data_IF_691124681068
#
_entry.id   IF_691124681068
#
_cell.length_a   1.000
_cell.length_b   1.000
_cell.length_c   1.000
_cell.angle_alpha   90.00
_cell.angle_beta   90.00
_cell.angle_gamma   90.00
#
_symmetry.space_group_name_H-M   'P 1'
#
loop_
_entity.id
_entity.type
_entity.pdbx_description
1 polymer ?
#
# COMPACT_ATOMS: atom_id res chain seq x y z
N UNK A 1 -28.90 8.43 7.02
CA UNK A 1 -27.76 8.36 8.42
C UNK A 1 -26.30 8.72 7.30
N UNK A 2 -25.75 9.84 7.12
CA UNK A 2 -24.49 9.61 7.03
C UNK A 2 -23.29 11.02 7.87
N UNK A 3 -23.54 10.14 9.56
CA UNK A 3 -22.72 11.15 10.62
C UNK A 3 -22.66 9.90 11.23
N UNK A 4 -21.16 9.40 11.16
CA UNK A 4 -20.61 8.75 12.73
C UNK A 4 -20.12 8.94 13.54
N UNK A 5 -19.88 9.20 14.84
CA UNK A 5 -19.42 9.81 15.93
C UNK A 5 -17.87 9.13 16.26
N UNK A 6 -16.64 9.66 16.06
CA UNK A 6 -15.59 8.66 16.29
C UNK A 6 -15.51 8.40 17.88
N UNK A 7 -15.40 7.31 17.83
CA UNK A 7 -15.16 7.17 19.60
C UNK A 7 -13.75 7.17 19.71
N UNK A 8 -14.03 8.16 20.81
CA UNK A 8 -12.75 8.33 21.81
C UNK A 8 -12.56 7.55 23.33
N UNK A 9 -11.68 7.17 23.60
CA UNK A 9 -11.38 6.33 24.64
C UNK A 9 -10.42 6.28 25.86
N UNK A 10 -10.82 6.89 26.88
CA UNK A 10 -9.50 6.89 27.73
C UNK A 10 -8.88 5.65 28.28
N UNK A 11 -7.91 5.37 28.45
CA UNK A 11 -7.47 4.02 28.96
C UNK A 11 -6.50 4.29 30.43
N UNK A 12 -6.87 3.57 31.38
CA UNK A 12 -5.97 4.38 32.47
C UNK A 12 -5.01 2.56 32.15
N UNK A 13 -3.08 3.34 32.63
CA UNK A 13 -2.43 2.74 32.46
C UNK A 13 -1.69 2.73 33.62
N UNK A 14 -0.91 1.81 34.07
CA UNK A 14 0.01 1.76 35.61
C UNK A 14 1.24 2.19 34.98
N UNK A 15 1.87 3.16 34.99
CA UNK A 15 3.34 3.33 35.24
C UNK A 15 4.10 2.32 35.58
N UNK A 16 4.06 1.58 37.10
CA UNK A 16 4.49 0.54 37.14
C UNK A 16 4.60 -0.83 36.87
N UNK A 17 3.59 -1.05 35.42
CA UNK A 17 3.18 -2.10 34.66
C UNK A 17 4.90 -1.96 33.05
N UNK A 18 5.24 -0.55 33.07
CA UNK A 18 6.25 -0.13 31.96
C UNK A 18 6.00 0.69 31.06
N UNK A 19 6.65 1.31 30.33
CA UNK A 19 6.40 2.59 29.09
C UNK A 19 4.74 2.18 28.37
N UNK A 20 3.97 3.36 29.01
CA UNK A 20 2.86 3.16 28.52
C UNK A 20 2.50 3.43 27.04
N UNK A 21 3.63 3.40 26.00
CA UNK A 21 3.79 3.92 25.02
C UNK A 21 3.44 1.87 24.68
N UNK A 22 4.51 0.85 25.06
CA UNK A 22 4.59 0.11 24.92
C UNK A 22 3.32 -0.88 25.51
N UNK A 23 2.71 -0.51 26.63
CA UNK A 23 1.46 -1.17 26.93
C UNK A 23 0.14 -0.72 26.32
N UNK A 24 0.18 0.86 25.64
CA UNK A 24 -1.17 0.92 24.41
C UNK A 24 -0.52 -0.15 23.23
N UNK A 25 0.62 -0.12 22.92
CA UNK A 25 0.45 -0.77 21.24
C UNK A 25 0.29 -2.53 21.61
N UNK A 26 1.18 -3.01 23.19
CA UNK A 26 0.44 -4.34 22.97
C UNK A 26 -0.92 -4.77 23.27
N UNK A 27 -1.79 -3.63 24.15
CA UNK A 27 -2.94 -3.76 24.17
C UNK A 27 -3.76 -3.45 23.17
N UNK A 28 -3.78 -2.97 22.08
CA UNK A 28 -4.23 -2.58 20.84
C UNK A 28 -3.74 -3.26 19.51
N UNK A 29 -2.38 -3.89 19.83
CA UNK A 29 -1.98 -4.61 18.48
C UNK A 29 -2.64 -5.49 17.32
N UNK A 30 -2.52 -4.64 16.44
CA UNK A 30 -2.91 -5.84 15.02
C UNK A 30 -3.07 -7.36 15.21
N UNK A 31 -2.19 -7.87 16.03
CA UNK A 31 -2.34 -9.33 15.86
C UNK A 31 -3.59 -9.57 16.37
N UNK A 32 -4.34 -9.42 17.43
CA UNK A 32 -5.00 -9.86 18.30
C UNK A 32 -6.07 -8.75 18.85
N UNK A 33 -6.25 -7.61 18.51
CA UNK A 33 -7.25 -6.34 18.13
C UNK A 33 -7.74 -6.18 17.36
N UNK A 34 -9.00 -6.13 17.47
CA UNK A 34 -10.15 -6.06 15.59
C UNK A 34 -11.02 -5.26 15.87
N UNK A 35 -11.29 -4.37 15.23
CA UNK A 35 -12.30 -3.75 14.97
C UNK A 35 -13.49 -4.56 14.23
N UNK A 36 -14.65 -4.03 14.68
CA UNK A 36 -15.67 -4.62 13.94
C UNK A 36 -16.17 -4.04 12.43
N UNK A 37 -15.87 -4.48 11.55
CA UNK A 37 -16.34 -3.85 9.98
C UNK A 37 -18.15 -3.56 10.24
N UNK A 38 -18.61 -4.26 10.92
CA UNK A 38 -19.84 -3.71 10.61
C UNK A 38 -20.38 -2.81 11.52
N UNK A 39 -19.65 -1.99 12.11
CA UNK A 39 -20.21 -0.96 12.92
C UNK A 39 -19.19 0.61 12.29
N UNK A 40 -19.89 1.61 12.20
CA UNK A 40 -19.13 2.53 12.12
C UNK A 40 -18.75 4.01 13.34
N UNK A 41 -18.26 4.28 13.13
CA UNK A 41 -16.99 4.71 12.33
C UNK A 41 -15.55 3.28 12.77
N UNK A 42 -14.84 3.00 11.09
CA UNK A 42 -13.83 1.83 11.32
C UNK A 42 -12.48 2.37 12.00
N UNK A 43 -13.02 3.50 12.73
CA UNK A 43 -11.51 4.33 13.32
C UNK A 43 -12.16 4.87 14.51
N UNK A 44 -10.52 5.09 15.61
CA UNK A 44 -10.95 5.83 17.30
C UNK A 44 -9.84 5.63 17.44
N UNK A 45 -9.93 6.87 18.44
CA UNK A 45 -8.60 7.50 18.95
C UNK A 45 -8.86 6.93 20.44
N UNK A 46 -7.86 6.05 21.27
CA UNK A 46 -7.11 5.64 22.20
C UNK A 46 -6.58 6.18 23.20
N UNK A 47 -6.27 6.94 24.36
CA UNK A 47 -5.83 7.87 24.85
C UNK A 47 -5.14 7.42 26.67
N UNK A 48 -4.43 8.11 26.64
CA UNK A 48 -3.54 7.81 28.03
C UNK A 48 -2.90 9.29 28.64
N UNK A 49 -2.90 9.68 29.66
CA UNK A 49 -2.66 10.27 30.74
C UNK A 49 -1.09 9.38 31.29
N UNK A 50 0.32 10.47 30.74
CA UNK A 50 1.36 9.93 31.37
C UNK A 50 1.32 10.70 32.34
N UNK A 51 1.46 10.52 33.66
CA UNK A 51 1.74 11.38 34.50
C UNK A 51 3.16 11.29 35.35
N UNK A 52 4.18 10.83 34.79
CA UNK A 52 5.76 10.67 35.12
C UNK A 52 6.54 12.10 34.20
N UNK A 53 5.80 12.08 32.85
CA UNK A 53 6.35 13.11 31.98
C UNK A 53 5.44 14.16 31.23
N UNK A 54 4.36 14.66 31.90
CA UNK A 54 2.92 15.32 31.97
C UNK A 54 2.46 15.37 30.49
N UNK A 55 2.55 14.55 29.95
CA UNK A 55 2.15 14.08 28.65
C UNK A 55 0.74 13.42 28.04
N UNK A 56 0.47 13.58 27.24
CA UNK A 56 -0.53 12.80 26.94
C UNK A 56 -0.52 12.18 25.49
N UNK A 57 -0.44 10.61 25.88
CA UNK A 57 -0.52 9.59 24.62
C UNK A 57 -1.89 9.24 23.79
N UNK A 58 -1.18 9.69 22.37
CA UNK A 58 -2.93 9.02 21.86
C UNK A 58 -2.62 8.35 20.48
N UNK A 59 -3.48 6.74 20.21
CA UNK A 59 -3.23 5.94 19.36
C UNK A 59 -4.43 6.27 18.33
N UNK A 60 -4.36 6.50 17.43
CA UNK A 60 -5.27 6.54 16.41
C UNK A 60 -5.36 4.96 15.48
N UNK A 61 -6.90 3.92 16.28
CA UNK A 61 -7.02 3.00 15.72
C UNK A 61 -7.91 3.12 14.14
N UNK A 62 -7.49 2.52 12.94
CA UNK A 62 -8.73 2.52 11.84
C UNK A 62 -8.12 1.23 11.15
N UNK A 63 -9.39 0.26 10.35
CA UNK A 63 -9.74 -0.56 9.70
C UNK A 63 -8.63 0.64 8.18
N UNK A 64 -7.70 -0.71 7.66
CA UNK A 64 -7.34 -0.43 6.27
C UNK A 64 -8.48 -0.57 5.03
N UNK A 65 -9.68 -0.39 5.78
CA UNK A 65 -11.03 -0.90 4.47
C UNK A 65 -10.92 0.76 4.26
N UNK A 66 -11.21 1.60 5.11
CA UNK A 66 -11.73 2.65 4.93
C UNK A 66 -10.24 3.75 4.73
N UNK A 67 -9.25 3.37 4.85
CA UNK A 67 -7.78 4.40 4.91
C UNK A 67 -6.70 3.76 4.40
N UNK A 68 -5.76 4.66 3.32
CA UNK A 68 -4.63 4.00 2.99
C UNK A 68 -3.14 5.09 3.29
N UNK A 69 -2.06 4.79 2.87
CA UNK A 69 -1.49 5.95 3.43
C UNK A 69 -1.43 6.98 3.12
N UNK A 70 -2.07 7.54 1.52
CA UNK A 70 -2.39 8.79 1.26
C UNK A 70 -3.72 9.37 2.01
N UNK A 71 -4.50 8.73 2.63
CA UNK A 71 -5.96 9.28 3.58
C UNK A 71 -5.57 9.15 5.08
N UNK A 72 -4.22 8.71 5.49
CA UNK A 72 -3.84 8.90 6.63
C UNK A 72 -3.08 10.21 6.80
N UNK A 73 -2.33 10.79 5.83
CA UNK A 73 -1.23 12.33 5.74
C UNK A 73 -2.80 13.33 5.81
N UNK A 74 -3.69 12.90 4.95
CA UNK A 74 -4.62 14.02 5.19
C UNK A 74 -5.14 13.55 6.64
N UNK A 75 -5.95 13.11 6.70
CA UNK A 75 -6.55 13.03 8.25
C UNK A 75 -5.28 13.69 9.37
N UNK A 76 -4.04 13.40 9.31
CA UNK A 76 -3.03 14.31 9.83
C UNK A 76 -2.98 15.43 9.57
N UNK A 77 -2.79 15.78 8.34
CA UNK A 77 -2.58 17.13 8.39
C UNK A 77 -4.27 17.91 8.29
N UNK A 78 -5.58 17.76 8.43
CA UNK A 78 -6.54 18.27 8.83
C UNK A 78 -6.69 17.82 10.06
N UNK A 79 -6.00 17.17 11.34
CA UNK A 79 -6.25 17.35 12.28
C UNK A 79 -5.14 18.36 12.64
N UNK A 80 -4.32 18.46 12.47
CA UNK A 80 -3.06 19.72 12.37
C UNK A 80 -3.65 21.04 12.45
N UNK A 81 -4.32 21.32 11.43
CA UNK A 81 -5.21 22.37 10.86
C UNK A 81 -5.90 22.76 11.78
N UNK A 82 -6.84 21.79 12.29
CA UNK A 82 -8.14 21.84 13.39
C UNK A 82 -7.32 22.59 14.88
N UNK A 83 -6.23 22.19 15.39
CA UNK A 83 -5.42 22.24 16.36
C UNK A 83 -4.50 23.45 16.27
N UNK A 84 -4.81 24.13 15.09
CA UNK A 84 -3.86 25.54 14.72
C UNK A 84 -4.54 26.11 15.04
N UNK A 85 -6.48 25.93 14.71
CA UNK A 85 -6.94 26.89 14.58
C UNK A 85 -7.59 27.49 13.18
N UNK A 86 -6.88 26.07 12.48
CA UNK A 86 -6.66 26.86 10.74
C UNK A 86 -7.93 25.95 9.99
N UNK A 87 -8.63 24.97 11.16
CA UNK A 87 -9.63 24.33 10.23
C UNK A 87 -10.90 24.81 9.02
N UNK A 88 -10.67 26.09 9.15
CA UNK A 88 -11.89 26.78 8.19
C UNK A 88 -11.34 27.10 6.86
N UNK A 89 -9.87 26.84 6.56
CA UNK A 89 -9.01 26.52 5.48
C UNK A 89 -9.35 25.82 4.40
N UNK A 90 -9.81 24.30 5.39
CA UNK A 90 -9.97 23.28 4.74
C UNK A 90 -11.08 23.37 4.01
N UNK A 91 -10.87 22.04 2.55
CA UNK A 91 -11.64 22.44 1.52
C UNK A 91 -12.37 20.88 1.92
N UNK A 92 -13.76 21.10 1.38
CA UNK A 92 -14.62 19.82 1.52
C UNK A 92 -13.79 18.25 0.84
N UNK A 93 -14.23 17.39 1.63
CA UNK A 93 -14.14 16.25 1.67
C UNK A 93 -14.81 15.48 0.47
N UNK A 94 -14.27 15.00 -0.78
CA UNK A 94 -14.63 14.20 -1.42
C UNK A 94 -15.25 12.85 -1.34
N UNK A 95 -16.32 12.82 -1.72
CA UNK A 95 -16.81 10.98 -1.09
C UNK A 95 -15.95 10.25 -2.30
N UNK A 96 -15.41 9.06 -1.28
CA UNK A 96 -15.07 7.70 -1.80
C UNK A 96 -15.72 7.00 -2.61
N UNK A 97 -17.80 7.47 -2.95
CA UNK A 97 -18.36 6.45 -3.47
C UNK A 97 -17.85 7.17 -4.88
N UNK A 98 -17.76 8.35 -5.03
CA UNK A 98 -17.44 8.79 -6.60
C UNK A 98 -15.84 7.84 -6.93
N UNK A 99 -15.09 7.58 -6.29
CA UNK A 99 -14.08 6.96 -7.04
C UNK A 99 -14.38 5.22 -7.17
N UNK A 100 -15.53 4.84 -6.39
CA UNK A 100 -15.76 3.51 -6.53
C UNK A 100 -16.65 3.47 -7.68
N UNK A 101 -17.70 4.39 -8.06
CA UNK A 101 -18.31 4.98 -9.40
C UNK A 101 -17.02 4.97 -10.93
N UNK A 102 -16.56 5.56 -10.61
CA UNK A 102 -14.75 5.37 -11.65
C UNK A 102 -14.60 4.35 -11.62
N UNK A 103 -14.16 3.34 -10.74
CA UNK A 103 -13.61 2.11 -11.03
C UNK A 103 -13.88 1.16 -11.73
N UNK A 104 -15.92 1.15 -11.12
CA UNK A 104 -16.66 0.25 -11.73
C UNK A 104 -17.14 0.19 -13.71
N UNK A 105 -16.92 1.99 -13.77
CA UNK A 105 -17.46 2.41 -15.02
C UNK A 105 -16.16 2.93 -16.19
N UNK A 106 -15.25 2.79 -15.70
CA UNK A 106 -14.15 2.29 -16.39
C UNK A 106 -13.65 1.54 -16.96
N UNK A 107 -12.43 0.69 -17.10
CA UNK A 107 -12.33 -0.16 -18.02
C UNK A 107 -12.94 -1.42 -17.50
N UNK A 108 -13.49 -1.86 -18.84
CA UNK A 108 -14.11 -2.85 -18.86
C UNK A 108 -13.52 -4.46 -18.07
N UNK A 109 -14.52 -5.47 -17.74
CA UNK A 109 -13.66 -6.25 -17.35
C UNK A 109 -12.62 -7.61 -18.36
N UNK A 110 -13.07 -7.28 -19.17
CA UNK A 110 -12.99 -7.87 -20.41
C UNK A 110 -12.04 -7.56 -20.81
N UNK A 111 -11.56 -6.20 -20.67
CA UNK A 111 -10.58 -5.36 -21.40
C UNK A 111 -9.24 -5.56 -20.43
N UNK A 112 -9.60 -6.01 -18.80
CA UNK A 112 -8.80 -5.95 -18.08
C UNK A 112 -7.90 -7.50 -18.04
N UNK A 113 -9.40 -8.80 -18.24
CA UNK A 113 -8.47 -9.75 -18.88
C UNK A 113 -7.65 -9.70 -19.76
N UNK A 114 -8.31 -9.43 -21.21
CA UNK A 114 -7.48 -9.83 -22.46
C UNK A 114 -5.84 -8.94 -22.03
N UNK A 115 -5.44 -7.74 -20.90
CA UNK A 115 -4.25 -7.36 -20.62
C UNK A 115 -3.72 -8.33 -19.59
N UNK A 116 -4.09 -8.59 -18.72
CA UNK A 116 -3.83 -10.01 -18.03
C UNK A 116 -3.04 -11.03 -18.30
N UNK A 117 -4.01 -11.81 -19.30
CA UNK A 117 -3.81 -12.87 -20.00
C UNK A 117 -2.29 -13.04 -21.05
N UNK A 118 -2.17 -11.65 -21.76
CA UNK A 118 -1.12 -11.29 -21.86
C UNK A 118 -0.06 -10.98 -21.14
N UNK A 119 -0.40 -10.63 -19.94
CA UNK A 119 0.80 -10.78 -19.28
C UNK A 119 1.37 -12.10 -18.57
N UNK A 120 0.21 -12.88 -18.07
CA UNK A 120 0.50 -13.67 -17.31
C UNK A 120 0.07 -14.93 -18.02
N UNK A 121 -0.43 -15.60 -19.11
CA UNK A 121 -1.12 -16.56 -19.42
C UNK A 121 -0.37 -17.69 -20.00
N UNK A 122 1.31 -17.37 -20.24
CA UNK A 122 2.06 -18.34 -19.95
C UNK A 122 2.84 -18.91 -18.54
N UNK A 123 2.64 -17.65 -17.34
CA UNK A 123 3.10 -18.04 -16.33
C UNK A 123 2.17 -19.30 -15.62
N UNK A 124 2.88 -20.48 -15.07
CA UNK A 124 2.05 -21.60 -14.30
C UNK A 124 2.49 -21.75 -12.87
N UNK A 125 3.60 -21.13 -12.39
CA UNK A 125 4.35 -21.40 -11.45
C UNK A 125 4.56 -19.73 -10.32
N UNK A 126 4.18 -19.91 -9.30
CA UNK A 126 4.44 -18.40 -8.78
C UNK A 126 6.11 -18.41 -8.57
N UNK A 127 6.60 -17.18 -8.11
CA UNK A 127 8.06 -17.04 -8.35
C UNK A 127 8.44 -16.65 -6.14
N UNK A 128 9.10 -17.96 -6.77
CA UNK A 128 9.37 -18.51 -4.87
C UNK A 128 10.83 -18.17 -4.52
N UNK A 129 10.92 -17.04 -3.89
CA UNK A 129 12.57 -16.84 -2.92
C UNK A 129 12.76 -18.19 -2.31
N UNK A 130 13.69 -18.44 -2.43
CA UNK A 130 14.17 -19.43 -1.44
C UNK A 130 13.53 -20.72 -1.96
N UNK A 131 12.27 -21.11 -2.40
CA UNK A 131 11.26 -22.30 -2.32
C UNK A 131 10.80 -22.21 -1.59
N UNK A 132 10.06 -20.65 -0.82
CA UNK A 132 9.73 -20.84 -0.31
C UNK A 132 7.95 -20.12 -0.12
N UNK A 133 7.19 -21.03 0.06
CA UNK A 133 5.89 -21.49 -0.67
C UNK A 133 4.86 -20.45 0.52
N UNK A 134 4.45 -21.19 1.91
CA UNK A 134 4.34 -20.89 3.31
C UNK A 134 4.70 -20.13 4.07
N UNK A 135 4.28 -19.03 3.84
CA UNK A 135 4.70 -18.11 5.06
C UNK A 135 2.97 -17.70 6.05
N UNK A 136 2.84 -19.06 6.25
CA UNK A 136 1.59 -18.89 7.14
C UNK A 136 2.43 -18.42 8.67
N UNK A 137 2.75 -17.65 9.08
CA UNK A 137 2.92 -17.35 10.49
C UNK A 137 1.95 -16.40 10.57
N UNK A 138 0.82 -16.74 11.48
CA UNK A 138 0.03 -15.45 11.76
C UNK A 138 0.36 -14.54 12.32
N UNK A 139 1.21 -13.34 11.46
CA UNK A 139 1.68 -12.56 11.87
C UNK A 139 3.21 -12.55 13.26
N UNK A 140 3.21 -13.26 13.54
CA UNK A 140 4.21 -13.85 14.98
C UNK A 140 6.25 -14.05 14.42
N UNK A 141 6.43 -13.95 13.27
CA UNK A 141 7.40 -13.84 13.07
C UNK A 141 8.54 -12.84 11.58
N UNK A 142 7.36 -11.37 11.94
CA UNK A 142 8.28 -10.59 11.08
C UNK A 142 9.25 -9.59 11.54
N UNK A 143 10.57 -9.51 10.42
CA UNK A 143 11.70 -9.12 11.15
C UNK A 143 11.37 -8.27 10.38
N UNK A 144 11.76 -6.74 10.56
CA UNK A 144 12.38 -5.46 9.82
C UNK A 144 13.40 -5.23 9.45
N UNK A 145 13.93 -5.37 8.18
CA UNK A 145 15.04 -5.10 8.09
C UNK A 145 15.25 -3.93 7.02
N UNK A 146 15.57 -2.59 7.43
CA UNK A 146 16.20 -1.69 6.77
C UNK A 146 17.62 -1.04 6.10
N UNK A 147 17.47 -0.64 4.72
CA UNK A 147 18.83 -0.46 4.62
C UNK A 147 18.87 0.78 3.18
N UNK A 148 19.53 1.93 4.07
CA UNK A 148 19.49 3.32 3.67
C UNK A 148 20.41 3.65 2.63
N UNK A 149 20.08 4.11 1.16
CA UNK A 149 20.88 4.12 -0.01
C UNK A 149 21.52 5.43 0.65
N UNK A 150 23.08 5.83 0.32
CA UNK A 150 23.60 6.79 0.07
C UNK A 150 22.79 8.20 -0.78
N UNK A 151 22.91 9.29 -0.56
CA UNK A 151 22.61 10.09 -0.83
C UNK A 151 22.90 10.12 -2.24
N UNK A 152 24.32 10.00 -2.25
CA UNK A 152 25.27 10.27 -4.25
C UNK A 152 24.35 8.91 -4.67
N UNK A 153 24.14 7.66 -3.82
CA UNK A 153 23.95 6.79 -5.07
C UNK A 153 22.10 7.14 -5.21
N UNK A 154 21.33 7.64 -4.48
CA UNK A 154 20.05 8.02 -4.88
C UNK A 154 20.12 9.02 -5.87
N UNK A 155 20.87 10.30 -6.10
CA UNK A 155 21.01 10.88 -6.78
C UNK A 155 20.79 10.74 -8.42
N UNK A 156 22.20 9.20 -8.33
CA UNK A 156 22.81 8.79 -9.32
C UNK A 156 21.64 8.52 -9.91
N UNK A 157 21.07 7.44 -9.34
CA UNK A 157 19.85 6.38 -9.99
C UNK A 157 18.27 7.20 -10.31
N UNK A 158 18.83 8.31 -9.50
CA UNK A 158 17.46 9.56 -10.40
C UNK A 158 17.68 10.08 -11.80
N UNK A 159 19.20 10.04 -11.61
CA UNK A 159 19.68 10.93 -12.89
C UNK A 159 19.99 9.90 -14.13
N UNK A 160 20.13 8.63 -13.77
CA UNK A 160 19.84 7.24 -14.66
C UNK A 160 18.78 7.46 -15.29
N UNK A 161 17.77 7.17 -14.06
CA UNK A 161 16.13 6.96 -14.86
C UNK A 161 15.25 7.89 -15.57
N UNK A 162 16.13 9.25 -15.39
CA UNK A 162 16.11 10.80 -16.37
C UNK A 162 16.36 10.04 -17.68
N UNK A 163 17.67 9.86 -17.70
CA UNK A 163 18.72 9.59 -18.51
C UNK A 163 17.81 8.54 -19.50
N UNK A 164 17.65 7.51 -18.92
CA UNK A 164 16.57 6.53 -19.90
C UNK A 164 14.68 6.74 -20.01
N UNK A 165 14.63 8.29 -19.76
CA UNK A 165 13.65 8.65 -19.75
C UNK A 165 12.00 7.79 -19.25
N UNK A 166 12.73 7.03 -17.74
CA UNK A 166 11.67 6.33 -17.24
C UNK A 166 11.65 6.68 -15.47
N UNK A 167 10.45 6.03 -14.89
CA UNK A 167 10.24 6.41 -13.40
C UNK A 167 11.43 5.64 -12.84
N UNK A 168 12.00 6.21 -11.46
CA UNK A 168 12.80 6.02 -10.57
C UNK A 168 12.02 4.55 -10.15
N UNK A 169 10.86 4.71 -9.78
CA UNK A 169 10.14 3.62 -9.39
C UNK A 169 10.44 2.17 -10.15
N UNK A 170 10.15 2.65 -11.97
CA UNK A 170 10.68 1.39 -12.76
C UNK A 170 11.88 0.73 -12.11
N UNK A 171 12.97 1.83 -12.48
CA UNK A 171 14.46 1.29 -11.84
C UNK A 171 14.15 0.56 -10.65
N UNK A 172 13.31 0.64 -9.03
CA UNK A 172 13.63 0.06 -8.29
C UNK A 172 12.64 -0.71 -8.49
N UNK A 173 11.98 -1.18 -9.37
CA UNK A 173 11.18 -2.62 -9.55
C UNK A 173 12.24 -3.69 -10.53
N UNK A 174 12.99 -3.09 -11.27
CA UNK A 174 13.89 -4.14 -11.98
C UNK A 174 15.15 -4.44 -10.84
N UNK A 175 15.20 -3.53 -10.01
CA UNK A 175 16.01 -4.01 -9.31
C UNK A 175 15.88 -5.10 -8.02
N UNK A 176 14.60 -4.56 -7.97
CA UNK A 176 13.76 -5.56 -7.35
C UNK A 176 13.42 -7.45 -7.51
N UNK A 177 12.90 -6.92 -9.28
CA UNK A 177 13.00 -8.04 -9.73
C UNK A 177 14.65 -9.00 -10.49
N UNK A 178 15.38 -8.62 -10.10
CA UNK A 178 16.73 -8.86 -10.20
C UNK A 178 17.21 -9.87 -8.86
N UNK A 179 16.69 -9.45 -8.09
CA UNK A 179 17.01 -9.77 -6.34
C UNK A 179 16.17 -10.85 -6.50
N UNK A 180 14.95 -11.10 -6.44
CA UNK A 180 13.75 -12.22 -6.75
C UNK A 180 14.02 -13.28 -7.79
N UNK A 181 14.93 -12.92 -8.60
CA UNK A 181 15.42 -13.89 -9.76
C UNK A 181 16.54 -14.45 -10.03
N UNK A 182 17.52 -13.92 -9.06
CA UNK A 182 18.86 -14.29 -8.41
C UNK A 182 18.41 -15.42 -7.02
N UNK A 183 17.86 -14.80 -6.13
CA UNK A 183 16.96 -16.03 -5.19
C UNK A 183 16.05 -17.25 -5.67
N UNK A 184 15.33 -16.95 -6.57
CA UNK A 184 14.28 -18.12 -6.84
C UNK A 184 15.00 -19.03 -8.35
N UNK A 185 16.36 -18.53 -8.24
CA UNK A 185 16.77 -18.91 -10.08
C UNK A 185 15.92 -18.47 -11.21
N UNK A 186 15.54 -18.08 -11.07
CA UNK A 186 14.11 -17.34 -12.20
C UNK A 186 14.63 -15.94 -13.12
N UNK A 187 14.80 -16.56 -14.59
CA UNK A 187 15.00 -15.85 -15.51
C UNK A 187 13.89 -14.60 -15.65
N UNK A 188 12.55 -14.92 -14.95
CA UNK A 188 11.15 -13.96 -15.35
C UNK A 188 10.86 -14.09 -13.60
N UNK A 189 9.96 -13.19 -13.34
CA UNK A 189 9.84 -13.27 -11.99
C UNK A 189 8.03 -12.75 -12.28
N UNK A 190 7.65 -12.97 -11.07
CA UNK A 190 6.17 -12.07 -11.10
C UNK A 190 5.85 -11.69 -9.73
N UNK A 191 5.88 -10.82 -9.32
CA UNK A 191 5.57 -9.63 -7.63
C UNK A 191 4.42 -9.03 -7.99
N UNK A 192 3.91 -9.31 -6.55
CA UNK A 192 2.70 -7.68 -6.57
C UNK A 192 3.65 -6.29 -6.50
N UNK A 193 2.80 -5.02 -7.19
CA UNK A 193 3.05 -4.20 -6.94
C UNK A 193 2.04 -3.01 -6.34
N UNK A 194 1.71 -2.70 -5.78
CA UNK A 194 0.64 -1.45 -5.04
C UNK A 194 1.08 -0.07 -5.75
N UNK A 195 -0.49 -0.03 -6.31
CA UNK A 195 -0.53 1.30 -7.34
C UNK A 195 -1.87 2.09 -6.27
N UNK A 196 -1.24 3.28 -6.47
CA UNK A 196 -1.77 4.40 -5.85
C UNK A 196 -3.48 4.47 -5.42
N UNK A 197 -4.17 3.97 -6.93
CA UNK A 197 -4.83 4.10 -7.39
C UNK A 197 -5.68 5.75 -7.35
N UNK A 198 -5.14 6.85 -7.01
CA UNK A 198 -5.55 7.97 -7.36
C UNK A 198 -5.27 8.88 -8.26
N UNK A 199 -4.41 7.97 -9.54
CA UNK A 199 -4.14 9.32 -10.89
C UNK A 199 -5.74 9.09 -11.15
N UNK A 200 -6.60 8.42 -11.60
CA UNK A 200 -7.38 8.35 -12.41
C UNK A 200 -8.57 8.91 -11.32
N UNK A 201 -8.90 8.89 -10.28
CA UNK A 201 -9.83 8.85 -9.22
C UNK A 201 -11.02 10.63 -9.68
N UNK A 202 -9.84 11.19 -10.61
CA UNK A 202 -10.90 12.53 -10.80
C UNK A 202 -10.04 13.95 -9.71
N UNK A 203 -10.51 14.94 -9.62
CA UNK A 203 -10.48 16.47 -8.92
C UNK A 203 -11.00 16.33 -7.67
N UNK A 204 -9.92 16.37 -6.81
CA UNK A 204 -9.47 16.03 -5.52
C UNK A 204 -9.46 14.62 -4.60
N UNK A 205 -9.10 14.01 -5.71
CA UNK A 205 -9.25 12.50 -4.95
C UNK A 205 -7.74 12.55 -4.05
N UNK A 206 -6.77 13.10 -4.38
CA UNK A 206 -5.55 13.61 -3.21
C UNK A 206 -6.12 13.55 -2.03
N UNK A 207 -7.28 14.25 -2.00
CA UNK A 207 -7.94 14.70 -0.67
C UNK A 207 -9.22 13.80 -0.14
N UNK A 208 -9.39 12.65 -0.73
CA UNK A 208 -10.54 11.92 -0.44
C UNK A 208 -10.11 11.11 0.33
N UNK A 209 -10.85 10.52 1.52
CA UNK A 209 -10.85 9.77 2.66
C UNK A 209 -10.95 8.01 2.24
N UNK A 210 -10.53 6.98 1.87
CA UNK A 210 -10.63 5.68 1.44
C UNK A 210 -9.35 5.21 1.00
N UNK A 211 -9.82 3.66 0.77
CA UNK A 211 -9.21 2.56 0.17
C UNK A 211 -8.66 2.89 -1.30
N UNK A 212 -7.89 3.53 -1.78
CA UNK A 212 -7.71 3.68 -2.99
C UNK A 212 -6.70 2.41 -3.83
N UNK A 213 -5.49 2.21 -2.77
CA UNK A 213 -4.59 1.63 -3.31
C UNK A 213 -5.05 -0.02 -3.75
N UNK A 214 -4.19 -0.54 -4.77
CA UNK A 214 -4.75 -1.56 -5.26
C UNK A 214 -3.33 -2.30 -5.24
N UNK A 215 -2.97 -3.71 -5.38
CA UNK A 215 -1.98 -4.66 -5.76
C UNK A 215 -2.37 -5.55 -6.93
N UNK A 216 -1.70 -5.57 -7.91
CA UNK A 216 -1.69 -6.23 -8.67
C UNK A 216 -0.14 -6.67 -9.27
N UNK A 217 -0.13 -7.82 -10.02
CA UNK A 217 1.00 -8.19 -10.36
C UNK A 217 1.86 -8.00 -11.78
N UNK A 218 3.21 -7.23 -11.46
CA UNK A 218 4.01 -6.81 -12.08
C UNK A 218 4.63 -8.39 -12.99
N UNK A 219 5.04 -8.65 -14.15
CA UNK A 219 6.11 -9.97 -15.06
C UNK A 219 7.00 -8.57 -15.39
N UNK A 220 8.35 -8.80 -14.91
CA UNK A 220 9.65 -8.57 -15.04
C UNK A 220 10.53 -9.49 -15.98
N UNK A 221 11.10 -9.43 -17.25
CA UNK A 221 12.18 -10.74 -17.70
C UNK A 221 13.58 -9.73 -17.69
N UNK A 222 14.46 -10.63 -16.65
CA UNK A 222 15.75 -10.38 -16.28
C UNK A 222 16.55 -11.32 -17.28
N UNK A 223 16.37 -12.18 -17.72
CA UNK A 223 17.23 -13.11 -18.60
C UNK A 223 17.62 -12.51 -20.04
N UNK A 224 18.53 -12.66 -20.85
CA UNK A 224 19.16 -12.06 -21.45
C UNK A 224 19.29 -10.93 -22.48
N UNK A 225 18.90 -10.22 -21.91
CA UNK A 225 18.39 -8.51 -21.79
C UNK A 225 19.96 -7.58 -21.07
N UNK A 226 19.96 -6.79 -21.61
CA UNK A 226 20.28 -5.57 -21.01
C UNK A 226 20.18 -4.73 -20.03
N UNK A 227 20.53 -4.41 -18.81
CA UNK A 227 20.07 -3.76 -17.75
C UNK A 227 18.92 -2.49 -18.38
N UNK A 228 19.41 -1.68 -19.04
CA UNK A 228 18.65 -0.41 -20.82
C UNK A 228 17.26 -1.12 -20.68
N UNK A 229 17.34 -2.25 -21.45
CA UNK A 229 16.34 -2.47 -22.29
C UNK A 229 15.50 -3.15 -20.79
N UNK A 230 15.83 -3.98 -20.12
CA UNK A 230 15.00 -4.52 -18.97
C UNK A 230 14.40 -3.21 -18.43
N UNK A 231 15.30 -2.20 -17.74
CA UNK A 231 14.59 -0.75 -17.55
C UNK A 231 13.23 -0.28 -17.94
N UNK A 232 13.60 -0.14 -19.52
CA UNK A 232 12.34 0.22 -20.44
C UNK A 232 11.31 -0.83 -20.36
N UNK A 233 11.13 -1.87 -20.47
CA UNK A 233 10.60 -2.86 -20.63
C UNK A 233 9.74 -3.02 -19.12
N UNK A 234 10.38 -2.57 -18.28
CA UNK A 234 9.96 -2.54 -16.79
C UNK A 234 9.03 -1.03 -16.82
N UNK A 235 9.07 -0.45 -17.17
CA UNK A 235 8.74 0.61 -17.34
C UNK A 235 7.36 0.65 -18.42
N UNK A 236 7.38 0.28 -19.52
CA UNK A 236 6.79 -0.26 -20.53
C UNK A 236 5.30 -0.90 -19.76
N UNK A 237 5.53 -2.05 -19.25
CA UNK A 237 4.62 -2.69 -18.51
C UNK A 237 3.92 -1.68 -16.87
N UNK A 238 4.75 -1.39 -16.04
CA UNK A 238 4.14 -0.56 -14.83
C UNK A 238 3.15 0.40 -15.90
N UNK A 239 3.99 1.24 -16.60
CA UNK A 239 2.21 2.24 -17.29
C UNK A 239 1.27 1.72 -17.85
N UNK A 240 1.19 0.59 -18.48
CA UNK A 240 0.44 0.27 -18.98
C UNK A 240 -0.44 -0.68 -17.94
N UNK A 241 -0.11 -1.27 -16.76
CA UNK A 241 -0.53 -1.43 -15.80
C UNK A 241 -1.39 -0.22 -15.06
N UNK A 242 -0.98 0.64 -14.89
CA UNK A 242 -1.73 2.20 -14.71
C UNK A 242 -3.22 2.21 -15.17
N UNK A 243 -2.90 1.74 -16.48
CA UNK A 243 -4.55 1.64 -16.94
C UNK A 243 -5.71 1.03 -16.57
N UNK A 244 -4.95 -0.50 -16.31
CA UNK A 244 -5.66 -1.59 -15.43
C UNK A 244 -5.51 -1.39 -13.88
N UNK A 245 -5.74 -0.13 -13.41
CA UNK A 245 -5.31 -0.12 -11.67
C UNK A 245 -6.28 -0.13 -10.87
N UNK A 246 -7.65 -0.11 -11.71
CA UNK A 246 -8.68 -0.56 -10.61
C UNK A 246 -9.55 -2.40 -11.06
N UNK A 247 -8.84 -2.67 -11.84
CA UNK A 247 -8.69 -4.41 -11.85
C UNK A 247 -8.63 -5.03 -10.32
N UNK A 248 -9.81 -6.27 -10.47
CA UNK A 248 -9.47 -6.88 -8.88
C UNK A 248 -8.53 -7.56 -9.40
N UNK A 249 -7.71 -8.38 -7.88
CA UNK A 249 -6.51 -9.00 -8.07
C UNK A 249 -6.80 -10.20 -8.38
N UNK A 250 -8.19 -10.45 -7.87
CA UNK A 250 -8.61 -12.30 -8.17
C UNK A 250 -9.24 -12.04 -9.70
N UNK A 251 -8.98 -10.93 -10.62
CA UNK A 251 -9.40 -11.04 -11.99
C UNK A 251 -7.75 -11.56 -12.38
N UNK A 252 -6.78 -11.08 -12.26
CA UNK A 252 -5.46 -11.07 -12.30
C UNK A 252 -4.92 -12.35 -12.55
N UNK A 253 -5.31 -12.23 -11.32
CA UNK A 253 -4.63 -14.33 -10.70
C UNK A 253 -5.41 -14.71 -11.35
N UNK A 254 -6.61 -15.14 -11.90
CA UNK A 254 -7.27 -16.09 -12.64
C UNK A 254 -6.74 -16.17 -14.42
N UNK A 255 -6.11 -15.38 -14.61
CA UNK A 255 -5.34 -14.66 -16.07
C UNK A 255 -3.90 -15.88 -16.12
N UNK A 256 -3.69 -16.18 -15.21
CA UNK A 256 -2.22 -17.28 -14.85
C UNK A 256 -3.02 -19.14 -14.89
N UNK A 257 -2.05 -19.71 -15.35
CA UNK A 257 -1.75 -21.10 -14.93
C UNK A 257 -1.52 -21.31 -13.26
N UNK A 258 -1.11 -20.14 -12.45
CA UNK A 258 -0.90 -20.48 -11.17
C UNK A 258 -2.03 -21.21 -10.38
N UNK A 259 -2.15 -22.00 -9.62
CA UNK A 259 -2.78 -22.44 -9.10
C UNK A 259 -3.64 -21.19 -7.56
N UNK A 260 -4.61 -21.04 -6.92
CA UNK A 260 -5.00 -20.22 -6.40
C UNK A 260 -4.72 -20.88 -4.77
N UNK A 261 -4.24 -19.78 -4.13
CA UNK A 261 -3.61 -20.48 -2.90
C UNK A 261 -5.59 -20.53 -1.60
#
# INVERSE_FOLDING_TARGET
>A
LRQAEMRVTEVCLDPADGPLDEQLHERFDPRHYRLDVRQAPLMQIVFSHDPLNDRWLAMLLFHHLVNDATSLSVVLHEMQAHLLGRGVSLGQSVPYRNYVAQARLGVSEAQHEAFFREMLGDIDEPTLPFGLQDVQAGGGGIEEASVTLTAELNLRLRAQARQASVSAASLMHLAWARVLGSVSARDQVVFGTVLLGRMQAGDGADRSLGMFINTLPLRVDIGGVTVVEGLKATHEHLTALLGHEHAPLVLAQRCSGVAAP
#
